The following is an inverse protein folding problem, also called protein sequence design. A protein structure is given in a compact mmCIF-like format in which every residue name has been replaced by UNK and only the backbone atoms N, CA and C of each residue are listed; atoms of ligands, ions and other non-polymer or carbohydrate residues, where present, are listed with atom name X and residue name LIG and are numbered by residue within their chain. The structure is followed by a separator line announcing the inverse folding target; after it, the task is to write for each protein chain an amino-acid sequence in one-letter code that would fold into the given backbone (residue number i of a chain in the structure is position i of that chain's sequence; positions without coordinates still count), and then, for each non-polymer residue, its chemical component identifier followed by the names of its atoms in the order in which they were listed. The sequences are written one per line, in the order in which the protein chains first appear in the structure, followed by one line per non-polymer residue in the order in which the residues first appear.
data_IF_775610290166
#
_entry.id   IF_775610290166
#
_cell.length_a   1.000
_cell.length_b   1.000
_cell.length_c   1.000
_cell.angle_alpha   90.00
_cell.angle_beta   90.00
_cell.angle_gamma   90.00
#
_symmetry.space_group_name_H-M   'P 1'
#
loop_
_entity.id
_entity.type
_entity.pdbx_description
1 polymer ?
#
# COMPACT_ATOMS: atom_id res chain seq x y z
N UNK A 1 -1.64 -0.41 -6.98
CA UNK A 1 -1.41 -0.67 -8.60
C UNK A 1 -1.33 -2.12 -8.97
N UNK A 2 -0.99 -3.01 -8.48
CA UNK A 2 -0.14 -4.40 -8.43
C UNK A 2 -2.10 -5.05 -8.29
N UNK A 3 -2.14 -4.67 -7.14
CA UNK A 3 -3.75 -5.27 -6.97
C UNK A 3 -4.82 -4.97 -7.57
N UNK A 4 -4.91 -3.86 -8.43
CA UNK A 4 -6.03 -3.31 -9.21
C UNK A 4 -5.60 -4.16 -10.49
N UNK A 5 -4.52 -3.65 -10.79
CA UNK A 5 -3.84 -4.97 -12.37
C UNK A 5 -4.83 -6.32 -12.31
N UNK A 6 -4.10 -6.86 -11.30
CA UNK A 6 -4.36 -8.24 -10.91
C UNK A 6 -5.87 -8.98 -11.02
N UNK A 7 -6.64 -7.83 -10.51
CA UNK A 7 -8.12 -7.81 -9.61
C UNK A 7 -8.69 -7.85 -10.80
N UNK A 8 -8.58 -6.89 -11.66
CA UNK A 8 -8.89 -6.30 -12.80
C UNK A 8 -8.89 -7.22 -14.22
N UNK A 9 -7.46 -7.71 -14.23
CA UNK A 9 -7.43 -8.94 -15.07
C UNK A 9 -7.93 -10.36 -14.98
N UNK A 10 -8.04 -10.67 -13.96
CA UNK A 10 -9.13 -11.85 -13.20
C UNK A 10 -10.36 -11.44 -13.84
N UNK A 11 -11.12 -10.35 -13.63
CA UNK A 11 -12.60 -9.99 -13.96
C UNK A 11 -12.16 -10.12 -15.20
N UNK A 12 -11.96 -9.32 -16.47
CA UNK A 12 -11.46 -9.38 -17.70
C UNK A 12 -11.40 -10.47 -18.23
N UNK A 13 -10.59 -11.23 -18.24
CA UNK A 13 -9.98 -12.62 -18.41
C UNK A 13 -11.67 -13.74 -18.11
N UNK A 14 -11.69 -13.76 -17.37
CA UNK A 14 -13.18 -14.42 -17.01
C UNK A 14 -14.28 -14.07 -17.65
N UNK A 15 -14.81 -12.60 -17.95
CA UNK A 15 -15.78 -11.94 -18.63
C UNK A 15 -15.51 -12.46 -20.52
N UNK A 16 -14.28 -12.27 -20.63
CA UNK A 16 -13.60 -12.56 -22.04
C UNK A 16 -13.65 -14.15 -22.28
N UNK A 17 -13.49 -15.07 -21.43
CA UNK A 17 -13.84 -16.49 -21.47
C UNK A 17 -15.34 -16.83 -21.57
N UNK A 18 -16.27 -16.31 -21.55
CA UNK A 18 -17.73 -16.28 -21.52
C UNK A 18 -18.51 -15.58 -22.44
N UNK A 19 -18.17 -14.63 -23.60
CA UNK A 19 -18.09 -13.91 -24.39
C UNK A 19 -17.38 -13.41 -25.69
N UNK A 20 -17.97 -13.34 -26.60
CA UNK A 20 -16.77 -13.08 -27.98
C UNK A 20 -17.71 -11.36 -28.14
N UNK A 21 -18.32 -10.71 -26.96
CA UNK A 21 -18.83 -9.49 -27.46
C UNK A 21 -17.63 -8.62 -26.81
N UNK A 22 -16.61 -7.76 -27.51
CA UNK A 22 -15.66 -7.19 -27.10
C UNK A 22 -16.34 -5.82 -26.14
N UNK A 23 -18.06 -5.14 -26.30
CA UNK A 23 -18.46 -4.50 -25.83
C UNK A 23 -18.67 -4.76 -24.13
N UNK A 24 -19.12 -6.28 -24.01
CA UNK A 24 -19.20 -6.57 -22.60
C UNK A 24 -18.75 -6.59 -21.59
N UNK A 25 -17.10 -7.32 -22.33
CA UNK A 25 -15.67 -7.25 -21.52
C UNK A 25 -15.40 -5.68 -21.57
N UNK A 26 -15.30 -4.96 -22.03
CA UNK A 26 -14.95 -3.50 -21.89
C UNK A 26 -15.86 -3.02 -21.02
N UNK A 27 -17.24 -3.14 -20.93
CA UNK A 27 -18.30 -2.32 -19.97
C UNK A 27 -17.94 -2.87 -18.20
N UNK A 28 -17.60 -4.44 -18.35
CA UNK A 28 -17.37 -5.08 -17.30
C UNK A 28 -16.30 -4.81 -16.47
N UNK A 29 -14.87 -4.51 -17.54
CA UNK A 29 -13.55 -4.01 -17.08
C UNK A 29 -13.59 -2.75 -16.71
N UNK A 30 -14.25 -1.70 -17.04
CA UNK A 30 -14.48 -0.47 -16.80
C UNK A 30 -15.00 0.06 -15.91
N UNK A 31 -16.31 -0.38 -15.61
CA UNK A 31 -17.15 -0.38 -14.12
C UNK A 31 -16.56 -1.18 -13.13
N UNK A 32 -15.53 -2.00 -13.14
CA UNK A 32 -14.85 -2.65 -12.13
C UNK A 32 -13.75 -2.10 -11.68
N UNK A 33 -12.76 -1.50 -12.97
CA UNK A 33 -11.91 -0.27 -12.57
C UNK A 33 -12.26 0.88 -12.16
N UNK A 34 -13.10 1.54 -12.17
CA UNK A 34 -14.08 2.55 -11.50
C UNK A 34 -14.24 1.91 -10.17
N UNK A 35 -14.53 1.20 -10.02
CA UNK A 35 -15.41 0.39 -8.79
C UNK A 35 -14.03 0.12 -8.02
N UNK A 36 -13.59 -0.51 -8.36
CA UNK A 36 -11.35 -0.88 -7.66
C UNK A 36 -11.03 0.19 -6.71
N UNK A 37 -10.98 1.51 -8.28
CA UNK A 37 -9.96 2.56 -8.03
C UNK A 37 -10.93 3.39 -6.78
N UNK A 38 -12.38 3.43 -6.98
CA UNK A 38 -12.37 4.54 -5.46
C UNK A 38 -12.45 3.63 -4.32
N UNK A 39 -12.54 2.20 -4.46
CA UNK A 39 -12.55 1.39 -3.09
C UNK A 39 -11.21 1.58 -2.90
N UNK A 40 -10.05 1.56 -3.33
CA UNK A 40 -8.65 1.40 -2.88
C UNK A 40 -8.77 2.89 -2.84
N UNK A 41 -8.65 3.66 -2.91
CA UNK A 41 -8.91 5.47 -2.76
C UNK A 41 -9.87 5.71 -1.37
N UNK A 42 -11.01 5.15 -0.89
CA UNK A 42 -11.49 4.97 0.31
C UNK A 42 -10.45 4.31 1.38
N UNK A 43 -10.22 2.76 0.74
CA UNK A 43 -9.43 2.17 1.95
C UNK A 43 -8.09 2.78 2.16
N UNK A 44 -7.37 3.43 1.15
CA UNK A 44 -6.12 3.99 1.69
C UNK A 44 -6.35 5.16 2.38
N UNK A 45 -7.52 6.12 2.00
CA UNK A 45 -7.40 7.49 2.85
C UNK A 45 -7.94 6.78 4.34
N UNK A 46 -8.75 5.64 4.58
CA UNK A 46 -9.01 5.62 6.00
C UNK A 46 -7.95 4.91 6.77
N UNK A 47 -7.05 4.28 6.20
CA UNK A 47 -5.70 3.72 6.89
C UNK A 47 -4.77 4.86 7.29
N UNK A 48 -4.82 5.57 6.21
CA UNK A 48 -3.61 7.14 6.78
C UNK A 48 -4.95 7.60 8.39
N UNK A 49 -5.47 7.69 7.84
CA UNK A 49 -6.66 8.20 8.61
C UNK A 49 -6.52 7.88 10.65
N UNK A 50 -6.73 6.40 10.15
CA UNK A 50 -6.28 5.85 11.58
C UNK A 50 -5.25 5.50 11.69
N UNK A 51 -4.04 5.37 11.17
CA UNK A 51 -2.57 5.66 11.61
C UNK A 51 -2.20 7.04 12.28
N UNK A 52 -2.87 7.79 11.37
CA UNK A 52 -3.04 9.25 12.18
C UNK A 52 -3.37 9.74 13.33
N UNK A 53 -4.65 9.02 14.09
CA UNK A 53 -5.33 8.92 14.93
C UNK A 53 -4.92 8.09 15.98
N UNK A 54 -4.33 7.37 15.76
CA UNK A 54 -3.92 6.38 16.85
C UNK A 54 -2.47 6.84 17.21
N UNK A 55 -1.58 7.43 16.19
CA UNK A 55 -0.27 8.28 16.31
C UNK A 55 -0.93 9.29 17.37
N UNK A 56 -1.83 10.32 16.92
CA UNK A 56 -2.64 11.37 17.88
C UNK A 56 -2.95 11.18 19.11
N UNK A 57 -3.10 10.07 19.55
CA UNK A 57 -3.88 9.48 20.49
C UNK A 57 -2.40 9.09 21.47
N UNK A 58 -1.64 8.22 20.93
CA UNK A 58 -0.14 7.94 21.47
C UNK A 58 0.62 9.24 22.08
N UNK A 59 0.40 10.40 21.29
CA UNK A 59 1.13 11.91 21.66
C UNK A 59 0.40 11.93 22.58
N UNK A 60 -0.65 11.76 22.65
CA UNK A 60 -1.67 12.54 23.85
C UNK A 60 -1.46 12.22 25.39
N UNK A 61 -1.64 10.67 25.18
CA UNK A 61 -1.44 9.51 25.97
C UNK A 61 0.41 10.32 26.82
N UNK A 62 1.25 10.37 25.62
CA UNK A 62 2.61 10.50 25.77
C UNK A 62 2.88 11.69 27.00
N UNK A 63 2.00 12.74 26.29
CA UNK A 63 2.21 14.04 27.09
C UNK A 63 1.64 14.32 27.95
N UNK A 64 0.62 13.46 28.67
CA UNK A 64 -0.13 13.14 29.69
C UNK A 64 0.77 12.50 30.78
N UNK A 65 1.52 11.24 30.21
CA UNK A 65 2.30 10.42 31.27
C UNK A 65 3.77 11.62 31.68
N UNK A 66 4.65 12.37 30.68
CA UNK A 66 5.70 13.15 31.11
C UNK A 66 4.69 14.35 32.45
N UNK A 67 3.79 15.01 31.83
CA UNK A 67 2.90 15.89 32.85
C UNK A 67 3.38 15.78 34.05
N UNK A 68 2.40 14.30 34.07
CA UNK A 68 2.32 13.53 35.34
C UNK A 68 3.83 13.37 36.47
N UNK A 69 4.73 12.82 35.52
CA UNK A 69 6.16 12.11 36.00
C UNK A 69 6.95 12.36 35.22
N UNK A 70 7.70 13.53 35.15
CA UNK A 70 8.83 13.32 33.84
C UNK A 70 9.92 13.30 34.15
N UNK A 71 10.51 12.95 35.28
CA UNK A 71 11.74 11.75 36.09
C UNK A 71 11.59 10.87 35.69
N UNK A 72 10.39 9.83 35.46
CA UNK A 72 10.24 8.42 35.39
C UNK A 72 10.23 8.30 33.70
N UNK A 73 9.84 9.83 32.61
CA UNK A 73 10.15 9.50 30.98
C UNK A 73 10.91 9.83 31.37
N UNK A 74 12.03 10.87 31.71
CA UNK A 74 13.61 11.07 31.32
C UNK A 74 14.37 9.58 32.07
N UNK A 75 14.02 9.21 32.82
CA UNK A 75 14.89 7.39 33.23
C UNK A 75 14.53 7.01 32.37
N UNK A 76 13.29 6.60 31.64
CA UNK A 76 13.06 5.62 30.27
C UNK A 76 13.76 6.07 29.29
N UNK A 77 13.93 7.73 28.76
CA UNK A 77 14.47 7.85 27.52
C UNK A 77 16.35 7.74 27.99
N UNK A 78 16.62 7.70 29.25
CA UNK A 78 18.17 7.45 29.46
C UNK A 78 18.44 5.75 29.61
N UNK A 79 17.85 5.14 29.61
CA UNK A 79 17.91 3.37 29.39
C UNK A 79 17.43 2.97 28.25
N UNK A 80 17.03 3.75 27.37
CA UNK A 80 17.13 3.91 25.90
C UNK A 80 18.14 4.00 25.03
N UNK A 81 18.78 5.43 25.40
CA UNK A 81 20.12 5.82 25.41
C UNK A 81 21.04 4.83 25.14
N UNK A 82 21.29 4.40 26.81
CA UNK A 82 22.05 3.12 26.80
C UNK A 82 21.80 2.28 25.66
N UNK A 83 20.63 1.99 25.26
CA UNK A 83 20.38 0.67 24.60
C UNK A 83 20.96 0.57 23.39
N UNK A 84 20.55 2.12 22.82
CA UNK A 84 21.60 2.87 21.69
C UNK A 84 23.17 2.64 21.55
N UNK A 85 23.55 2.56 22.22
CA UNK A 85 24.96 2.58 22.77
C UNK A 85 25.60 4.00 22.96
N UNK A 86 25.30 4.72 23.51
CA UNK A 86 25.67 5.86 24.12
C UNK A 86 25.87 5.28 25.39
N UNK A 87 26.91 5.99 25.60
CA UNK A 87 27.94 5.73 27.56
C UNK A 87 26.82 6.75 28.50
N UNK A 88 27.16 5.81 29.70
CA UNK A 88 26.30 6.32 30.96
C UNK A 88 26.56 7.84 31.37
N UNK A 89 27.55 8.42 30.58
CA UNK A 89 27.84 9.93 31.31
C UNK A 89 27.10 10.32 29.86
N UNK A 90 26.85 10.45 29.04
CA UNK A 90 25.84 10.70 27.44
C UNK A 90 24.50 10.67 27.78
N UNK A 91 24.17 9.58 27.69
CA UNK A 91 22.93 8.94 28.51
C UNK A 91 22.25 10.02 29.25
N UNK A 92 22.93 9.69 30.84
CA UNK A 92 22.56 10.98 31.91
C UNK A 92 22.78 12.18 31.44
N UNK A 93 23.68 12.78 31.01
CA UNK A 93 23.49 14.27 30.47
C UNK A 93 22.10 14.56 29.53
N UNK A 94 21.79 13.92 28.39
CA UNK A 94 20.73 13.64 27.28
C UNK A 94 19.81 13.75 28.37
N UNK A 95 19.17 12.65 28.85
CA UNK A 95 17.97 12.81 29.78
C UNK A 95 17.69 13.44 30.50
N UNK A 96 18.98 14.16 30.89
CA UNK A 96 18.59 15.54 31.87
C UNK A 96 18.41 16.63 31.51
N UNK A 97 19.19 16.81 30.05
CA UNK A 97 18.47 17.53 28.96
C UNK A 97 17.13 17.58 28.63
N UNK A 98 16.66 16.65 27.96
CA UNK A 98 15.53 16.40 28.14
C UNK A 98 14.47 17.02 28.49
N UNK A 99 14.36 16.44 30.04
CA UNK A 99 13.79 16.59 31.54
C UNK A 99 13.48 18.15 31.71
N UNK A 100 14.60 18.70 30.68
CA UNK A 100 13.96 20.82 31.42
C UNK A 100 13.10 21.26 30.03
N UNK A 101 13.20 20.40 29.08
CA UNK A 101 12.25 20.32 28.22
C UNK A 101 11.48 19.56 27.67
N UNK A 102 9.78 19.78 28.23
CA UNK A 102 8.85 18.45 28.04
C UNK A 102 8.64 18.09 26.32
N UNK A 103 8.34 19.03 25.85
CA UNK A 103 8.27 18.99 24.27
C UNK A 103 9.19 17.97 24.07
N UNK A 104 10.40 18.77 23.61
CA UNK A 104 11.67 17.72 23.56
C UNK A 104 11.63 16.13 23.66
N UNK A 105 11.07 15.82 24.78
CA UNK A 105 11.04 14.92 26.03
C UNK A 105 9.77 13.79 24.87
N UNK A 106 8.91 14.67 24.58
CA UNK A 106 7.86 14.35 24.25
C UNK A 106 8.22 13.73 22.29
N UNK A 107 8.70 14.35 21.84
CA UNK A 107 9.62 14.05 20.70
C UNK A 107 10.49 12.80 20.93
N UNK A 108 11.36 12.95 21.58
CA UNK A 108 12.09 11.69 22.02
C UNK A 108 10.75 10.64 21.98
N UNK A 109 10.31 10.74 23.09
CA UNK A 109 9.11 9.38 23.06
C UNK A 109 8.64 9.21 21.82
N UNK A 110 7.96 10.00 21.27
CA UNK A 110 7.23 9.58 19.81
C UNK A 110 8.03 8.91 19.14
N UNK A 111 9.72 9.58 18.95
CA UNK A 111 9.93 8.62 17.66
C UNK A 111 11.12 7.41 18.23
N UNK A 112 11.72 7.26 19.61
CA UNK A 112 12.24 6.07 20.00
C UNK A 112 11.20 5.24 20.55
N UNK A 113 10.25 5.68 21.58
CA UNK A 113 9.43 4.50 22.14
C UNK A 113 8.51 4.34 22.00
N UNK A 114 7.59 4.96 21.11
CA UNK A 114 6.66 5.09 19.66
C UNK A 114 6.46 4.61 18.63
N UNK A 115 7.78 4.70 18.07
CA UNK A 115 8.09 4.37 16.70
C UNK A 115 7.16 5.39 15.60
N UNK A 116 6.79 6.62 16.41
CA UNK A 116 5.75 7.18 15.33
C UNK A 116 6.82 8.11 14.28
N UNK A 117 6.91 7.08 13.31
CA UNK A 117 7.16 7.42 12.03
C UNK A 117 6.91 9.24 11.49
N UNK A 118 7.27 9.43 10.50
CA UNK A 118 6.94 10.56 9.21
C UNK A 118 5.15 10.47 8.61
N UNK A 119 5.17 9.32 8.59
CA UNK A 119 3.68 8.06 8.02
C UNK A 119 2.70 9.44 8.78
N UNK A 120 2.92 9.88 9.83
CA UNK A 120 2.01 10.35 10.94
C UNK A 120 1.51 11.77 9.70
N UNK A 121 2.91 12.23 8.92
CA UNK A 121 2.71 13.92 8.38
C UNK A 121 1.79 13.51 7.26
N UNK A 122 1.62 12.83 6.14
CA UNK A 122 1.26 12.65 5.23
C UNK A 122 -0.66 12.91 4.99
N UNK A 123 -0.28 13.84 4.08
CA UNK A 123 -1.73 14.33 3.71
C UNK A 123 -2.92 13.05 3.27
N UNK A 124 -3.89 12.42 4.25
CA UNK A 124 -4.71 11.35 3.60
C UNK A 124 -5.63 11.90 2.13
N UNK A 125 -5.54 12.54 2.01
CA UNK A 125 -6.19 12.58 0.90
C UNK A 125 -5.26 13.16 -0.46
N UNK A 126 -4.24 13.60 -0.36
CA UNK A 126 -2.77 13.27 -1.87
C UNK A 126 -2.66 11.78 -2.00
N UNK A 127 -2.21 11.21 -0.69
CA UNK A 127 -1.70 9.59 -1.04
C UNK A 127 -3.35 8.95 -1.41
N UNK A 128 -4.35 9.31 -0.94
CA UNK A 128 -5.89 8.34 -1.85
C UNK A 128 -5.96 8.95 -3.29
N UNK A 129 -5.72 10.57 -3.12
CA UNK A 129 -6.02 10.63 -4.91
C UNK A 129 -4.78 10.04 -5.33
N UNK A 130 -3.14 9.69 -5.02
CA UNK A 130 -2.49 8.95 -5.76
C UNK A 130 -2.94 7.72 -6.40
N UNK A 131 -3.06 7.10 -5.29
CA UNK A 131 -4.11 5.79 -5.22
C UNK A 131 -4.74 5.53 -6.29
N UNK A 132 -6.02 6.51 -6.50
CA UNK A 132 -6.97 5.93 -7.09
C UNK A 132 -6.41 6.35 -8.94
N UNK A 133 -5.57 7.44 -9.33
CA UNK A 133 -4.74 7.50 -10.60
C UNK A 133 -4.07 6.69 -11.13
N UNK A 134 -2.96 5.98 -9.83
CA UNK A 134 -2.26 4.66 -10.17
C UNK A 134 -3.16 3.40 -10.15
N UNK A 135 -4.11 3.28 -9.32
CA UNK A 135 -4.78 2.49 -9.93
C UNK A 135 -5.67 2.26 -10.72
N UNK A 136 -6.11 3.04 -11.62
CA UNK A 136 -7.16 3.38 -12.47
C UNK A 136 -5.77 3.19 -13.78
N UNK A 137 -4.87 3.46 -13.77
CA UNK A 137 -3.85 3.52 -14.49
C UNK A 137 -3.75 2.25 -15.25
N UNK A 138 -3.61 1.32 -13.79
CA UNK A 138 -3.29 0.10 -13.58
C UNK A 138 -4.14 -0.85 -14.40
N UNK A 139 -5.41 -0.37 -14.03
CA UNK A 139 -6.29 -1.20 -14.28
C UNK A 139 -7.03 -0.99 -15.70
N UNK A 140 -6.86 0.03 -16.07
CA UNK A 140 -7.00 0.14 -17.53
C UNK A 140 -6.21 -0.45 -18.34
N UNK A 141 -4.99 -1.02 -18.21
CA UNK A 141 -4.11 -1.89 -18.81
C UNK A 141 -4.79 -3.18 -19.28
N UNK A 142 -5.07 -4.31 -19.00
CA UNK A 142 -5.88 -4.81 -19.30
C UNK A 142 -7.43 -4.97 -20.18
N UNK A 143 -7.99 -3.43 -19.99
CA UNK A 143 -9.12 -3.09 -20.53
C UNK A 143 -9.36 -2.57 -22.04
N UNK A 144 -7.99 -1.75 -21.79
CA UNK A 144 -7.58 -0.94 -23.52
C UNK A 144 -7.75 -1.76 -24.45
N UNK A 145 -7.11 -2.91 -24.65
CA UNK A 145 -6.79 -3.84 -25.56
C UNK A 145 -8.62 -3.86 -26.09
N UNK A 146 -9.61 -3.94 -25.30
CA UNK A 146 -10.94 -4.25 -25.97
C UNK A 146 -11.72 -3.25 -26.49
N UNK A 147 -11.29 -1.97 -26.36
CA UNK A 147 -11.70 -0.95 -26.99
C UNK A 147 -10.95 -0.37 -28.20
N UNK A 148 -10.09 -0.92 -28.70
CA UNK A 148 -9.33 -0.97 -29.66
C UNK A 148 -9.21 -1.93 -30.38
N UNK A 149 -9.66 -3.24 -30.23
CA UNK A 149 -9.08 -4.45 -31.15
C UNK A 149 -10.00 -5.64 -31.31
N UNK A 150 -10.25 -6.39 -32.33
CA UNK A 150 -11.15 -7.30 -32.13
C UNK A 150 -11.15 -8.18 -31.04
N UNK A 151 -11.58 -9.19 -30.63
CA UNK A 151 -11.81 -10.59 -29.62
C UNK A 151 -10.22 -11.05 -29.28
N UNK A 152 -10.11 -11.34 -30.41
CA UNK A 152 -9.18 -12.31 -30.00
C UNK A 152 -7.87 -11.81 -30.22
N UNK A 153 -7.70 -10.49 -30.93
CA UNK A 153 -6.50 -9.83 -30.86
C UNK A 153 -6.46 -9.33 -29.49
N UNK A 154 -7.58 -8.34 -29.32
CA UNK A 154 -8.10 -7.50 -28.15
C UNK A 154 -7.57 -8.71 -26.75
N UNK A 155 -7.63 -10.05 -26.78
CA UNK A 155 -7.34 -11.21 -25.41
C UNK A 155 -6.13 -11.31 -25.57
N UNK A 156 -4.65 -11.60 -26.94
CA UNK A 156 -3.81 -11.66 -26.27
C UNK A 156 -2.85 -9.90 -26.51
N UNK A 157 -3.34 -9.59 -26.87
CA UNK A 157 -3.07 -7.68 -26.11
C UNK A 157 -2.97 -7.50 -25.18
N UNK A 158 -4.18 -7.87 -24.28
CA UNK A 158 -4.63 -7.49 -23.04
C UNK A 158 -3.34 -8.78 -21.69
N UNK A 159 -3.56 -9.78 -22.19
CA UNK A 159 -2.53 -10.71 -21.51
C UNK A 159 -1.03 -10.35 -21.75
N UNK A 160 -0.24 -9.79 -22.93
CA UNK A 160 0.88 -9.23 -22.95
C UNK A 160 1.05 -7.86 -22.32
N UNK A 161 0.14 -7.10 -22.60
CA UNK A 161 0.60 -5.32 -21.66
C UNK A 161 0.13 -5.58 -20.45
N UNK A 162 -0.93 -6.55 -19.73
CA UNK A 162 -1.15 -6.63 -18.38
C UNK A 162 0.51 -7.52 -18.04
N UNK A 163 1.42 -8.72 -18.36
CA UNK A 163 2.17 -9.21 -17.90
C UNK A 163 3.30 -8.02 -17.72
N UNK A 164 3.81 -7.31 -18.92
CA UNK A 164 4.58 -6.32 -19.42
C UNK A 164 4.61 -5.44 -18.13
N UNK A 165 2.99 -5.04 -17.57
CA UNK A 165 3.14 -3.82 -16.45
C UNK A 165 3.85 -4.87 -15.32
N UNK A 166 3.19 -5.95 -15.19
CA UNK A 166 3.04 -6.54 -14.21
C UNK A 166 4.98 -7.18 -13.58
N UNK A 167 5.72 -7.03 -14.61
CA UNK A 167 6.49 -7.58 -14.59
C UNK A 167 7.78 -6.36 -14.01
N UNK A 168 7.33 -5.10 -14.61
CA UNK A 168 7.68 -3.43 -14.32
C UNK A 168 7.29 -3.65 -13.12
N UNK A 169 6.39 -3.72 -12.51
CA UNK A 169 5.81 -3.54 -11.15
C UNK A 169 6.56 -4.34 -10.19
N UNK A 170 6.58 -5.79 -10.42
CA UNK A 170 7.40 -6.44 -9.54
C UNK A 170 8.83 -6.00 -9.57
N UNK A 171 9.13 -5.52 -10.87
CA UNK A 171 11.23 -5.03 -10.66
C UNK A 171 10.86 -3.98 -9.58
N UNK A 172 10.35 -3.04 -10.03
CA UNK A 172 9.97 -1.53 -8.93
C UNK A 172 10.20 -1.86 -7.70
N UNK A 173 9.34 -3.16 -7.69
CA UNK A 173 8.72 -3.09 -6.11
C UNK A 173 10.13 -3.76 -5.52
N UNK A 174 10.79 -4.95 -6.30
CA UNK A 174 11.90 -5.60 -5.67
C UNK A 174 13.10 -4.70 -5.43
N UNK A 175 12.93 -3.89 -6.33
CA UNK A 175 14.51 -2.83 -6.47
C UNK A 175 14.20 -2.18 -4.96
N UNK A 176 13.34 -1.39 -4.91
CA UNK A 176 12.89 0.04 -3.76
C UNK A 176 13.15 -1.38 -2.44
N UNK A 177 12.22 -2.36 -2.43
CA UNK A 177 12.29 -2.95 -1.18
C UNK A 177 13.73 -4.08 -0.57
N UNK A 178 14.86 -3.78 -1.89
CA UNK A 178 16.05 -4.40 -1.50
C UNK A 178 15.95 -6.16 -1.56
N UNK A 179 14.49 -6.62 -2.34
CA UNK A 179 14.39 -8.03 -2.38
C UNK A 179 14.98 -9.32 -3.28
N UNK A 180 15.32 -10.13 -3.56
CA UNK A 180 15.35 -10.81 -4.58
C UNK A 180 14.17 -10.64 -5.87
N UNK A 181 14.88 -10.10 -6.98
CA UNK A 181 14.11 -9.44 -7.76
C UNK A 181 13.29 -10.73 -8.54
N UNK A 182 14.55 -12.09 -8.46
CA UNK A 182 13.52 -13.03 -9.29
C UNK A 182 12.03 -13.47 -8.41
N UNK A 183 12.43 -14.18 -7.33
CA UNK A 183 11.35 -14.14 -6.35
C UNK A 183 10.38 -13.13 -6.45
N UNK A 184 10.47 -12.11 -5.86
CA UNK A 184 9.34 -11.21 -6.33
C UNK A 184 8.98 -11.16 -7.24
N UNK A 185 9.42 -10.81 -8.75
CA UNK A 185 8.76 -11.36 -9.92
C UNK A 185 8.27 -12.08 -10.45
N UNK A 186 8.22 -13.56 -9.86
CA UNK A 186 7.97 -14.72 -9.90
C UNK A 186 6.24 -15.09 -8.78
N UNK A 187 6.60 -14.22 -7.95
CA UNK A 187 5.02 -14.33 -6.98
C UNK A 187 4.23 -13.42 -7.40
N UNK A 188 4.82 -12.06 -7.65
CA UNK A 188 3.81 -11.09 -8.69
C UNK A 188 3.25 -12.00 -9.74
N UNK A 189 3.44 -12.36 -10.55
CA UNK A 189 2.99 -13.53 -11.81
C UNK A 189 2.30 -14.51 -11.46
N UNK A 190 2.68 -15.15 -10.68
CA UNK A 190 1.72 -16.27 -10.19
C UNK A 190 0.62 -15.89 -9.50
N UNK A 191 0.24 -14.83 -8.57
CA UNK A 191 -0.79 -14.16 -8.18
C UNK A 191 -1.79 -14.13 -9.54
N UNK A 192 -1.29 -13.26 -10.14
CA UNK A 192 -2.02 -13.10 -11.24
C UNK A 192 -2.34 -13.90 -12.60
N UNK A 193 -1.57 -14.79 -12.28
CA UNK A 193 -1.82 -15.78 -13.09
C UNK A 193 -2.64 -16.95 -12.76
N UNK A 194 -3.13 -17.32 -10.75
CA UNK A 194 -4.06 -17.76 -10.32
C UNK A 194 -5.48 -16.94 -10.69
N UNK A 195 -5.17 -15.58 -10.41
CA UNK A 195 -6.42 -14.51 -10.27
C UNK A 195 -7.17 -14.82 -12.17
N UNK A 196 -6.24 -14.57 -12.75
CA UNK A 196 -7.02 -15.02 -14.48
C UNK A 196 -7.36 -16.40 -14.37
N UNK A 197 -6.82 -17.50 -13.98
CA UNK A 197 -7.09 -18.68 -13.75
C UNK A 197 -8.86 -18.57 -13.31
N UNK A 198 -8.39 -18.65 -12.29
CA UNK A 198 -9.95 -18.16 -11.27
C UNK A 198 -11.35 -17.77 -12.06
N UNK A 199 -10.95 -16.22 -12.62
CA UNK A 199 -11.67 -15.21 -13.57
C UNK A 199 -12.12 -16.17 -14.03
N UNK A 200 -11.63 -17.07 -15.61
CA UNK A 200 -11.60 -18.22 -16.72
C UNK A 200 -12.64 -19.15 -16.61
N UNK A 201 -12.18 -19.49 -15.36
CA UNK A 201 -13.28 -21.13 -14.55
C UNK A 201 -14.57 -20.16 -13.94
N UNK A 202 -14.30 -19.25 -13.62
CA UNK A 202 -16.45 -18.81 -12.88
C UNK A 202 -16.63 -18.55 -13.97
N UNK A 203 -16.15 -17.45 -15.11
CA UNK A 203 -16.57 -17.28 -16.57
C UNK A 203 -17.02 -18.46 -17.30
N UNK A 204 -16.44 -19.86 -17.52
CA UNK A 204 -16.83 -20.79 -18.15
C UNK A 204 -17.90 -21.42 -17.02
N UNK A 205 -17.65 -21.68 -15.87
CA UNK A 205 -18.95 -22.01 -15.25
C UNK A 205 -20.31 -21.64 -14.92
N UNK A 206 -19.75 -20.18 -14.87
CA UNK A 206 -21.80 -19.23 -15.32
C UNK A 206 -22.64 -19.26 -16.70
N UNK A 207 -21.40 -20.03 -17.70
CA UNK A 207 -22.20 -19.84 -19.23
C UNK A 207 -22.50 -21.41 -19.28
N UNK A 208 -22.26 -21.76 -18.55
CA UNK A 208 -22.39 -23.73 -19.02
C UNK A 208 -23.58 -23.67 -18.31
#
# INVERSE_FOLDING_TARGET
MEDGAVSIAGLVFGVAASTNDTHVVLLAGATGAAAGAVSMMAGTYLDVVSVRDRSAALRAEARRRIGRDPASSARRAEERLRRAGFSDAEASATAAALARHPDALLEFVAAFELDLGSEARESPWAHAAWMFVADLVAAATPVLPFAMLEMDAARAASLVTTTLLLLVVGLGRARIAHRNVVVTTIQTLAIAAAAAVAGIVIGRLVVS
#
